data_IF_749386132051
#
_entry.id   IF_749386132051
#
_cell.length_a   1.000
_cell.length_b   1.000
_cell.length_c   1.000
_cell.angle_alpha   90.00
_cell.angle_beta   90.00
_cell.angle_gamma   90.00
#
_symmetry.space_group_name_H-M   'P 1'
#
loop_
_entity.id
_entity.type
_entity.pdbx_description
1 polymer ?
#
# COMPACT_ATOMS: atom_id res chain seq x y z
N UNK A 1 -16.82 6.95 60.15
CA UNK A 1 -15.75 5.88 59.62
C UNK A 1 -16.45 5.21 58.16
N UNK A 2 -17.70 5.45 58.28
CA UNK A 2 -18.09 4.92 56.67
C UNK A 2 -17.58 5.89 55.45
N UNK A 3 -17.43 6.85 55.65
CA UNK A 3 -16.76 8.09 54.92
C UNK A 3 -15.89 8.14 53.87
N UNK A 4 -14.51 7.00 54.44
CA UNK A 4 -13.35 7.03 54.11
C UNK A 4 -13.42 5.51 52.71
N UNK A 5 -14.95 4.74 52.73
CA UNK A 5 -14.71 4.26 52.29
C UNK A 5 -15.18 4.35 50.63
N UNK A 6 -16.32 5.29 50.94
CA UNK A 6 -16.61 6.42 49.77
C UNK A 6 -15.83 6.85 48.85
N UNK A 7 -14.58 7.46 49.48
CA UNK A 7 -13.54 8.46 49.19
C UNK A 7 -12.64 7.45 48.52
N UNK A 8 -12.60 6.26 48.99
CA UNK A 8 -11.66 5.18 48.33
C UNK A 8 -12.65 4.64 47.17
N UNK A 9 -13.43 4.69 47.16
CA UNK A 9 -13.97 4.41 46.00
C UNK A 9 -14.07 5.30 44.73
N UNK A 10 -14.26 6.88 44.72
CA UNK A 10 -13.87 8.18 43.79
C UNK A 10 -13.31 7.89 43.73
N UNK A 11 -11.76 7.76 44.77
CA UNK A 11 -10.38 7.79 43.81
C UNK A 11 -9.93 6.83 43.23
N UNK A 12 -10.72 5.36 42.76
CA UNK A 12 -10.30 4.69 41.56
C UNK A 12 -10.85 4.62 40.80
N UNK A 13 -12.19 5.87 40.46
CA UNK A 13 -13.13 5.92 38.88
C UNK A 13 -11.45 6.79 38.22
N UNK A 14 -11.19 7.73 38.87
CA UNK A 14 -10.06 8.45 37.77
C UNK A 14 -9.02 7.71 37.25
N UNK A 15 -8.15 6.61 37.87
CA UNK A 15 -7.56 6.17 36.68
C UNK A 15 -8.04 5.12 35.95
N UNK A 16 -9.78 4.90 36.51
CA UNK A 16 -10.13 3.75 35.22
C UNK A 16 -10.31 4.21 33.61
N UNK A 17 -10.78 5.55 33.61
CA UNK A 17 -10.79 5.77 32.60
C UNK A 17 -9.94 6.24 32.03
N UNK A 18 -8.56 6.60 32.45
CA UNK A 18 -7.39 7.03 31.69
C UNK A 18 -6.87 5.66 30.84
N UNK A 19 -6.97 4.30 31.77
CA UNK A 19 -6.38 2.73 31.07
C UNK A 19 -7.45 2.72 29.82
N UNK A 20 -8.88 2.70 29.92
CA UNK A 20 -9.64 2.46 28.55
C UNK A 20 -9.45 3.20 27.91
N UNK A 21 -8.76 4.89 27.92
CA UNK A 21 -8.63 5.45 26.85
C UNK A 21 -7.28 4.65 25.96
N UNK A 22 -6.12 5.15 26.86
CA UNK A 22 -5.21 4.20 26.81
C UNK A 22 -5.24 2.86 26.37
N UNK A 23 -5.84 2.09 26.31
CA UNK A 23 -6.05 0.42 25.61
C UNK A 23 -6.82 0.97 24.46
N UNK A 24 -7.64 1.30 24.15
CA UNK A 24 -8.17 1.99 22.57
C UNK A 24 -6.99 2.76 21.95
N UNK A 25 -6.10 3.50 22.47
CA UNK A 25 -5.33 4.44 21.72
C UNK A 25 -4.25 3.11 21.16
N UNK A 26 -3.87 2.37 22.05
CA UNK A 26 -2.72 0.82 21.77
C UNK A 26 -3.39 0.30 20.48
N UNK A 27 -4.60 -0.02 20.75
CA UNK A 27 -5.48 -1.00 19.39
C UNK A 27 -5.67 -0.24 18.32
N UNK A 28 -5.64 1.42 18.09
CA UNK A 28 -6.01 2.17 17.44
C UNK A 28 -4.60 2.09 16.46
N UNK A 29 -3.28 2.36 17.51
CA UNK A 29 -1.76 2.58 16.42
C UNK A 29 -1.36 0.90 16.16
N UNK A 30 -1.65 0.23 16.59
CA UNK A 30 -1.68 -1.51 15.98
C UNK A 30 -2.75 -1.50 14.42
N UNK A 31 -3.13 -0.97 14.84
CA UNK A 31 -4.33 -1.19 13.39
C UNK A 31 -3.11 -0.31 12.61
N UNK A 32 -3.45 0.90 12.73
CA UNK A 32 -2.74 2.00 11.86
C UNK A 32 -0.86 1.27 11.30
N UNK A 33 -0.29 0.95 12.46
CA UNK A 33 0.99 0.14 11.78
C UNK A 33 0.76 -0.64 11.20
N UNK A 34 0.10 -1.67 11.17
CA UNK A 34 -0.81 -3.05 10.26
C UNK A 34 -0.86 -1.67 8.50
N UNK A 35 -1.52 -1.17 8.86
CA UNK A 35 -2.51 -0.70 7.49
C UNK A 35 -1.14 -0.05 6.98
N UNK A 36 -0.70 0.30 7.49
CA UNK A 36 0.67 1.54 7.14
C UNK A 36 2.04 0.27 6.43
N UNK A 37 2.44 -1.08 6.95
CA UNK A 37 3.29 -1.78 6.58
C UNK A 37 2.79 -2.29 5.33
N UNK A 38 1.10 -2.80 5.56
CA UNK A 38 0.81 -3.23 4.14
C UNK A 38 0.81 -2.32 2.88
N UNK A 39 0.29 -0.72 3.36
CA UNK A 39 0.18 0.44 2.21
C UNK A 39 1.80 0.38 1.86
N UNK A 40 2.79 0.28 2.65
CA UNK A 40 4.37 0.47 2.01
C UNK A 40 4.60 -0.61 1.31
N UNK A 41 4.41 -1.60 2.15
CA UNK A 41 4.59 -3.03 1.06
C UNK A 41 4.14 -2.90 -0.30
N UNK A 42 3.00 -2.46 -0.70
CA UNK A 42 2.33 -2.59 -2.20
C UNK A 42 3.23 -1.56 -2.58
N UNK A 43 3.20 -0.31 -2.12
CA UNK A 43 4.15 0.83 -2.64
C UNK A 43 5.37 0.53 -3.33
N UNK A 44 5.98 -0.43 -2.08
CA UNK A 44 7.47 -0.65 -2.51
C UNK A 44 7.51 -1.67 -3.97
N UNK A 45 6.55 -2.35 -3.79
CA UNK A 45 6.28 -3.37 -4.76
C UNK A 45 5.80 -2.84 -6.33
N UNK A 46 5.03 -1.95 -6.34
CA UNK A 46 4.39 -0.85 -7.28
C UNK A 46 5.74 -0.09 -7.61
N UNK A 47 6.25 0.34 -7.04
CA UNK A 47 7.54 1.65 -7.45
C UNK A 47 8.88 0.41 -8.08
N UNK A 48 8.93 -1.00 -7.57
CA UNK A 48 10.28 -1.90 -8.04
C UNK A 48 9.76 -2.35 -9.43
N UNK A 49 8.24 -2.58 -9.62
CA UNK A 49 7.74 -3.00 -11.02
C UNK A 49 7.91 -1.83 -12.08
N UNK A 50 7.35 -0.22 -11.41
CA UNK A 50 7.80 0.66 -12.35
C UNK A 50 9.21 1.12 -12.68
N UNK A 51 9.89 0.83 -11.84
CA UNK A 51 11.57 0.95 -12.11
C UNK A 51 12.25 -0.08 -12.73
N UNK A 52 11.98 -1.32 -12.79
CA UNK A 52 12.35 -2.36 -13.66
C UNK A 52 11.69 -2.60 -15.32
N UNK A 53 10.45 -1.77 -15.55
CA UNK A 53 9.54 -1.60 -16.31
C UNK A 53 10.34 -0.21 -17.09
N UNK A 54 10.88 0.95 -16.37
CA UNK A 54 11.47 2.22 -16.80
C UNK A 54 12.77 1.70 -17.07
N UNK A 55 13.85 1.07 -16.52
CA UNK A 55 15.11 -0.23 -16.86
C UNK A 55 14.88 -0.87 -18.14
N UNK A 56 13.36 -1.47 -18.46
CA UNK A 56 13.34 -1.98 -19.58
C UNK A 56 13.34 -0.98 -21.20
N UNK A 57 12.57 0.24 -20.50
CA UNK A 57 12.02 0.86 -21.61
C UNK A 57 13.73 1.74 -21.90
N UNK A 58 14.84 1.86 -21.56
CA UNK A 58 16.12 2.27 -21.87
C UNK A 58 16.32 1.53 -23.04
N UNK A 59 16.16 0.35 -22.91
CA UNK A 59 16.27 -0.92 -23.99
C UNK A 59 15.74 -0.70 -25.20
N UNK A 60 16.57 0.33 -26.56
CA UNK A 60 15.62 -0.12 -28.04
C UNK A 60 15.08 -0.71 -28.86
N UNK A 61 15.32 -1.99 -28.41
CA UNK A 61 14.66 -2.92 -29.20
C UNK A 61 13.30 -3.77 -28.45
N UNK A 62 13.67 -3.27 -26.77
CA UNK A 62 12.32 -3.54 -26.19
C UNK A 62 11.30 -2.54 -26.34
N UNK A 63 11.64 -1.06 -26.96
CA UNK A 63 10.75 -0.06 -26.85
C UNK A 63 10.28 -0.33 -27.92
N UNK A 64 10.68 -0.70 -29.08
CA UNK A 64 10.28 -1.02 -30.47
C UNK A 64 9.16 -1.74 -30.13
N UNK A 65 9.85 -2.99 -29.73
CA UNK A 65 8.12 -4.10 -29.46
C UNK A 65 7.20 -3.76 -28.71
N UNK A 66 7.43 -3.04 -27.87
CA UNK A 66 6.25 -2.28 -27.32
C UNK A 66 5.64 -1.12 -27.84
N UNK A 67 6.01 -0.29 -28.79
CA UNK A 67 5.73 0.25 -29.85
C UNK A 67 4.95 -0.49 -30.73
N UNK A 68 5.36 -1.61 -31.38
CA UNK A 68 4.48 -2.24 -32.12
C UNK A 68 3.55 -2.88 -31.51
N UNK A 69 3.39 -3.82 -30.66
CA UNK A 69 2.44 -4.20 -29.80
C UNK A 69 1.18 -3.43 -29.05
N UNK A 70 1.84 -1.91 -28.54
CA UNK A 70 0.76 -0.92 -28.29
C UNK A 70 0.20 -0.20 -29.08
N UNK A 71 1.01 0.56 -29.98
CA UNK A 71 0.40 1.33 -31.01
C UNK A 71 0.55 1.18 -32.33
N UNK A 72 0.77 -0.40 -32.62
CA UNK A 72 0.24 -1.16 -33.80
C UNK A 72 1.13 0.00 -34.65
N UNK A 73 2.26 0.23 -34.49
CA UNK A 73 2.98 0.56 -35.50
C UNK A 73 4.02 -0.35 -36.35
N UNK A 74 3.79 0.01 -37.81
CA UNK A 74 4.18 -0.93 -38.53
C UNK A 74 5.49 0.07 -39.58
N UNK A 75 6.03 -0.62 -40.31
CA UNK A 75 6.84 0.23 -41.24
C UNK A 75 5.63 -0.23 -42.98
N UNK A 76 6.30 0.33 -44.14
CA UNK A 76 5.34 0.21 -44.80
C UNK A 76 5.88 -1.12 -45.65
N UNK A 77 4.97 -1.49 -46.05
CA UNK A 77 4.63 -3.20 -46.19
C UNK A 77 4.84 -4.23 -44.96
N UNK A 78 4.75 -3.80 -44.09
CA UNK A 78 4.28 -4.94 -42.46
C UNK A 78 3.11 -5.25 -42.70
N UNK A 79 2.26 -6.30 -42.27
CA UNK A 79 1.11 -6.67 -41.70
C UNK A 79 1.14 -7.13 -40.37
N UNK A 80 0.34 -6.35 -39.64
CA UNK A 80 0.38 -6.50 -38.01
C UNK A 80 -0.79 -7.72 -37.62
N UNK A 81 -0.35 -8.04 -36.84
CA UNK A 81 -1.02 -9.77 -36.18
C UNK A 81 -1.03 -9.34 -34.99
N UNK A 82 -2.69 -8.72 -33.88
CA UNK A 82 -2.44 -8.59 -33.04
C UNK A 82 -2.74 -9.87 -31.93
N UNK A 83 -1.74 -10.41 -30.59
CA UNK A 83 -2.14 -10.81 -29.74
C UNK A 83 -2.73 -10.38 -28.36
N UNK A 84 -3.87 -11.04 -28.18
CA UNK A 84 -4.40 -10.53 -26.84
C UNK A 84 -3.43 -11.10 -25.87
N UNK A 85 -3.26 -9.62 -24.88
CA UNK A 85 -2.62 -10.04 -23.81
C UNK A 85 -0.39 -9.85 -23.71
N UNK A 86 -0.36 -9.30 -24.98
CA UNK A 86 1.15 -9.35 -24.78
C UNK A 86 2.24 -8.37 -24.60
N UNK A 87 1.08 -7.72 -23.53
CA UNK A 87 1.63 -6.73 -23.41
C UNK A 87 1.60 -6.88 -21.58
N UNK A 88 2.24 -6.60 -20.78
CA UNK A 88 2.02 -6.68 -19.25
C UNK A 88 1.50 -5.86 -18.56
N UNK A 89 0.49 -5.44 -17.77
CA UNK A 89 -0.69 -4.11 -17.70
C UNK A 89 0.02 -3.70 -16.55
#
# INVERSE_FOLDING_TARGET
>A
MGWVLILMILLFILPTYNLAQSYNQLLQRRQQLTELKEQYQTLSDEKDKESAFAAKLKDEDYVAKYARAKYYYSKKREAIYTIPDLLPR
#
